data_IF_166320274899
#
_entry.id   IF_166320274899
#
_cell.length_a   1.000
_cell.length_b   1.000
_cell.length_c   1.000
_cell.angle_alpha   90.00
_cell.angle_beta   90.00
_cell.angle_gamma   90.00
#
_symmetry.space_group_name_H-M   'P 1'
#
loop_
_entity.id
_entity.type
_entity.pdbx_description
1 polymer ?
#
# COMPACT_ATOMS: atom_id res chain seq x y z
N UNK A 1 5.66 20.39 19.84
CA UNK A 1 6.38 20.26 18.77
C UNK A 1 6.65 19.48 18.09
N UNK A 2 5.92 18.64 17.38
CA UNK A 2 5.98 17.45 16.58
C UNK A 2 7.23 17.38 15.82
N UNK A 3 8.18 16.46 16.32
CA UNK A 3 9.12 16.17 15.23
C UNK A 3 8.92 14.51 14.84
N UNK A 4 8.79 14.55 13.07
CA UNK A 4 8.50 13.61 12.63
C UNK A 4 9.41 12.36 12.75
N UNK A 5 9.30 11.43 13.61
CA UNK A 5 9.67 10.15 12.96
C UNK A 5 10.59 9.53 11.54
N UNK A 6 11.58 10.08 10.95
CA UNK A 6 12.02 9.97 9.82
C UNK A 6 11.62 8.55 9.42
N UNK A 7 10.22 7.80 9.45
CA UNK A 7 10.62 6.31 8.77
C UNK A 7 10.62 6.74 7.01
N UNK A 8 12.13 6.46 6.46
CA UNK A 8 12.01 7.09 5.03
C UNK A 8 11.27 6.47 3.98
N UNK A 9 10.28 7.15 4.05
CA UNK A 9 9.26 7.36 2.55
C UNK A 9 10.27 7.90 1.82
N UNK A 10 11.11 7.30 1.27
CA UNK A 10 12.03 7.16 -0.08
C UNK A 10 10.78 8.47 -1.57
N UNK A 11 9.72 8.36 -1.58
CA UNK A 11 8.84 8.95 -2.46
C UNK A 11 8.66 10.33 -1.71
N UNK A 12 9.39 11.22 -2.05
CA UNK A 12 9.35 13.05 -1.93
C UNK A 12 8.92 13.44 -3.10
N UNK A 13 8.09 14.42 -2.95
CA UNK A 13 7.52 14.98 -3.99
C UNK A 13 8.33 16.13 -4.83
N UNK A 14 8.93 16.13 -6.14
CA UNK A 14 9.60 16.90 -6.51
C UNK A 14 8.89 18.46 -6.73
N UNK A 15 9.12 19.27 -5.59
CA UNK A 15 8.45 20.60 -5.47
C UNK A 15 9.59 21.44 -6.52
N UNK A 16 9.28 21.81 -7.61
CA UNK A 16 10.11 22.81 -8.64
C UNK A 16 8.90 23.76 -8.67
N UNK A 17 8.61 24.75 -7.11
CA UNK A 17 7.94 25.83 -7.77
C UNK A 17 8.87 27.22 -8.31
N UNK A 18 8.45 27.40 -9.20
CA UNK A 18 8.70 28.83 -10.03
C UNK A 18 8.25 29.95 -9.51
N UNK A 19 9.10 30.69 -8.04
CA UNK A 19 8.96 32.06 -7.69
C UNK A 19 8.62 32.67 -8.96
N UNK A 20 7.60 33.42 -9.11
CA UNK A 20 6.98 34.94 -9.46
C UNK A 20 6.69 36.04 -8.70
N UNK A 21 8.01 36.65 -8.31
CA UNK A 21 7.49 37.82 -7.72
C UNK A 21 7.04 39.17 -8.32
N UNK A 22 5.87 39.69 -8.08
CA UNK A 22 5.32 40.98 -8.75
C UNK A 22 5.49 41.89 -7.43
N UNK A 23 6.29 42.92 -6.93
CA UNK A 23 6.29 43.86 -7.05
C UNK A 23 5.35 45.25 -7.16
N UNK A 24 4.80 45.53 -6.41
CA UNK A 24 3.51 46.72 -6.85
C UNK A 24 2.50 47.64 -5.97
N UNK A 25 3.03 48.55 -5.12
CA UNK A 25 2.62 50.06 -5.08
C UNK A 25 1.62 50.39 -4.14
N UNK A 26 0.86 51.03 -3.03
CA UNK A 26 0.93 51.77 -2.51
C UNK A 26 -0.51 52.81 -3.35
N UNK A 27 -1.72 52.84 -2.59
CA UNK A 27 -2.74 54.13 -2.71
C UNK A 27 -3.86 54.20 -2.11
N UNK A 28 -3.85 55.04 -1.30
CA UNK A 28 -4.63 55.67 -0.59
C UNK A 28 -5.86 55.86 -0.93
N UNK A 29 -7.15 55.60 -0.24
CA UNK A 29 -7.88 56.53 -0.06
C UNK A 29 -9.06 56.35 0.84
N UNK A 30 -9.49 57.03 2.02
CA UNK A 30 -10.62 56.97 2.65
C UNK A 30 -12.34 57.29 2.00
N UNK A 31 -13.37 56.83 2.49
CA UNK A 31 -14.19 56.75 2.00
C UNK A 31 -15.54 56.00 2.88
N UNK A 32 -15.90 56.75 4.39
CA UNK A 32 -16.83 56.69 4.89
C UNK A 32 -18.16 56.11 4.42
N UNK A 33 -18.91 55.28 4.80
CA UNK A 33 -20.59 54.94 4.80
C UNK A 33 -21.45 54.20 5.14
N UNK A 34 -22.63 53.70 4.91
CA UNK A 34 -22.99 53.30 6.40
C UNK A 34 -23.49 51.49 6.69
N UNK A 35 -23.38 51.60 7.91
CA UNK A 35 -23.57 49.55 8.15
C UNK A 35 -25.03 49.37 7.95
N UNK A 36 -25.43 48.50 7.17
CA UNK A 36 -26.76 48.42 7.29
C UNK A 36 -26.61 46.51 8.58
N UNK A 37 -27.80 46.93 9.43
CA UNK A 37 -28.55 46.44 10.38
C UNK A 37 -28.33 44.64 10.48
N UNK A 38 -27.97 44.50 11.44
CA UNK A 38 -27.96 43.13 12.13
C UNK A 38 -29.66 42.49 11.44
N UNK A 39 -29.43 41.68 10.56
CA UNK A 39 -30.19 40.40 10.49
C UNK A 39 -29.94 39.37 11.58
N UNK A 40 -30.80 39.09 12.57
CA UNK A 40 -30.96 38.20 13.52
C UNK A 40 -30.74 36.76 12.67
N UNK A 41 -29.64 35.88 12.68
CA UNK A 41 -29.66 34.61 12.56
C UNK A 41 -30.31 33.86 13.77
N UNK A 42 -30.98 33.11 12.96
CA UNK A 42 -31.92 32.25 14.29
C UNK A 42 -30.99 31.10 14.34
N UNK A 43 -30.80 30.34 14.85
CA UNK A 43 -29.88 29.30 15.45
C UNK A 43 -30.35 28.32 15.17
N UNK A 44 -30.52 27.20 14.32
CA UNK A 44 -31.01 26.20 14.09
C UNK A 44 -31.52 25.35 15.62
N UNK A 45 -32.82 24.79 15.77
CA UNK A 45 -32.84 24.52 17.06
C UNK A 45 -32.51 23.34 17.27
N UNK A 46 -31.64 23.31 18.72
CA UNK A 46 -30.82 21.81 19.27
C UNK A 46 -31.38 21.05 18.91
N UNK A 47 -31.09 19.92 18.19
CA UNK A 47 -31.31 18.64 18.09
C UNK A 47 -31.28 17.52 19.25
N UNK A 48 -32.61 17.00 20.00
CA UNK A 48 -32.68 16.18 20.98
C UNK A 48 -31.84 15.18 21.18
N UNK A 49 -31.13 14.62 21.66
CA UNK A 49 -29.79 13.81 22.03
C UNK A 49 -30.18 12.32 21.84
N UNK A 50 -31.89 12.10 22.19
CA UNK A 50 -32.39 11.12 22.67
C UNK A 50 -33.45 10.41 21.61
N UNK A 51 -33.28 11.04 20.57
CA UNK A 51 -33.81 10.39 19.06
C UNK A 51 -32.56 10.06 18.26
N UNK A 52 -32.08 8.39 18.08
CA UNK A 52 -31.16 8.06 17.25
C UNK A 52 -32.19 7.61 15.94
N UNK A 53 -31.88 9.38 14.91
CA UNK A 53 -32.04 8.45 13.66
C UNK A 53 -31.79 7.41 13.21
N UNK A 54 -32.92 6.60 13.43
CA UNK A 54 -32.92 4.95 13.04
C UNK A 54 -32.61 4.50 11.39
N UNK A 55 -31.30 4.55 11.36
CA UNK A 55 -30.06 4.32 10.13
C UNK A 55 -31.49 3.02 9.42
N UNK A 56 -31.79 3.55 8.51
CA UNK A 56 -32.95 2.40 7.87
C UNK A 56 -31.53 1.45 7.48
N UNK A 57 -31.58 0.34 7.61
CA UNK A 57 -30.87 -0.58 7.33
C UNK A 57 -30.58 -0.55 5.24
N UNK A 58 -30.05 -0.04 5.08
CA UNK A 58 -29.24 -0.60 3.62
C UNK A 58 -29.73 -2.01 3.15
N UNK A 59 -30.85 -2.44 2.37
CA UNK A 59 -30.45 -4.06 2.07
C UNK A 59 -29.72 -4.14 1.75
N UNK A 60 -29.30 -5.25 2.59
CA UNK A 60 -28.20 -6.07 1.71
C UNK A 60 -28.08 -6.40 0.62
N UNK A 61 -27.54 -5.99 -0.34
CA UNK A 61 -27.17 -6.21 -2.10
C UNK A 61 -27.04 -7.76 -1.56
N UNK A 62 -28.00 -8.99 -2.53
CA UNK A 62 -27.50 -9.94 -2.77
C UNK A 62 -26.20 -10.29 -4.14
N UNK A 63 -25.12 -10.53 -3.52
CA UNK A 63 -24.38 -11.07 -4.61
C UNK A 63 -24.28 -12.55 -5.47
N UNK A 64 -24.55 -12.25 -6.21
CA UNK A 64 -23.74 -13.69 -7.19
C UNK A 64 -22.44 -13.88 -7.63
N UNK A 65 -22.19 -14.63 -6.47
CA UNK A 65 -20.25 -14.75 -6.77
C UNK A 65 -20.04 -15.87 -6.48
N UNK A 66 -19.26 -16.52 -7.82
CA UNK A 66 -18.62 -17.75 -7.70
C UNK A 66 -17.35 -18.08 -6.83
N UNK A 67 -16.61 -19.11 -6.60
CA UNK A 67 -15.73 -19.09 -5.47
C UNK A 67 -14.46 -18.58 -6.42
N UNK A 68 -14.39 -19.38 -7.89
CA UNK A 68 -13.48 -18.39 -8.73
C UNK A 68 -13.51 -16.83 -8.40
N UNK A 69 -14.30 -15.92 -8.49
CA UNK A 69 -14.31 -14.34 -8.58
C UNK A 69 -14.25 -14.39 -7.37
N UNK A 70 -14.64 -15.22 -5.86
CA UNK A 70 -13.98 -15.04 -4.72
C UNK A 70 -12.41 -14.63 -4.41
N UNK A 71 -12.00 -15.89 -5.41
CA UNK A 71 -10.52 -15.80 -5.09
C UNK A 71 -9.76 -14.64 -5.58
N UNK A 72 -10.46 -14.23 -6.84
CA UNK A 72 -9.94 -13.26 -7.93
C UNK A 72 -10.15 -11.78 -6.94
N UNK A 73 -10.99 -11.79 -6.23
CA UNK A 73 -11.72 -10.67 -5.28
C UNK A 73 -10.39 -10.40 -4.17
N UNK A 74 -10.01 -11.58 -3.76
CA UNK A 74 -9.44 -11.58 -2.63
C UNK A 74 -7.74 -11.53 -2.96
N UNK A 75 -7.24 -11.86 -4.52
CA UNK A 75 -5.93 -11.24 -5.47
C UNK A 75 -6.18 -9.77 -5.25
N UNK A 76 -7.12 -9.32 -4.91
CA UNK A 76 -7.07 -7.79 -5.58
C UNK A 76 -7.03 -7.12 -4.30
N UNK A 77 -7.41 -7.52 -3.25
CA UNK A 77 -7.62 -7.26 -1.65
C UNK A 77 -6.34 -7.23 -1.47
N UNK A 78 -5.79 -8.48 -0.99
CA UNK A 78 -4.51 -8.39 -0.63
C UNK A 78 -2.97 -7.44 -1.27
N UNK A 79 -3.68 -7.34 -2.57
CA UNK A 79 -2.26 -6.19 -3.08
C UNK A 79 -2.64 -4.78 -3.59
N UNK A 80 -4.18 -4.27 -2.97
CA UNK A 80 -4.68 -3.10 -3.28
C UNK A 80 -4.92 -2.62 -4.53
N UNK A 81 -3.81 -3.25 -5.83
CA UNK A 81 -4.35 -2.96 -7.30
C UNK A 81 -3.30 -4.04 -8.08
N UNK A 82 -3.93 -4.61 -8.55
CA UNK A 82 -3.67 -5.87 -9.98
C UNK A 82 -3.75 -5.37 -10.94
N UNK A 83 -3.09 -5.10 -12.24
CA UNK A 83 -3.06 -5.36 -13.24
C UNK A 83 -3.85 -6.17 -13.83
N UNK A 84 -4.54 -6.05 -14.70
CA UNK A 84 -6.01 -6.98 -15.62
C UNK A 84 -5.02 -8.03 -16.60
N UNK A 85 -3.75 -8.09 -16.79
CA UNK A 85 -2.86 -8.61 -17.83
C UNK A 85 -3.03 -9.48 -16.59
N UNK A 86 -1.67 -9.43 -15.66
CA UNK A 86 -1.04 -10.39 -14.53
C UNK A 86 -1.89 -11.44 -14.02
N UNK A 87 -3.06 -10.62 -13.19
CA UNK A 87 -4.16 -10.90 -12.81
C UNK A 87 -4.65 -12.53 -14.05
N UNK A 88 -4.65 -11.70 -15.49
CA UNK A 88 -5.47 -12.64 -16.24
C UNK A 88 -4.15 -13.57 -17.24
N UNK A 89 -2.96 -13.44 -16.92
CA UNK A 89 -1.77 -14.74 -16.78
C UNK A 89 -1.96 -15.66 -15.81
N UNK A 90 -1.87 -15.21 -14.54
CA UNK A 90 -1.62 -15.97 -13.32
C UNK A 90 -2.73 -16.56 -12.86
N UNK A 91 -4.12 -16.26 -12.89
CA UNK A 91 -5.50 -16.93 -12.34
C UNK A 91 -6.59 -17.43 -12.95
N UNK A 92 -6.23 -17.10 -14.76
CA UNK A 92 -6.67 -17.98 -15.78
C UNK A 92 -5.78 -18.62 -16.80
N UNK A 93 -4.47 -18.54 -16.53
CA UNK A 93 -3.54 -18.92 -17.36
C UNK A 93 -3.88 -18.49 -19.10
N UNK A 94 -4.11 -17.42 -18.60
CA UNK A 94 -3.82 -16.38 -20.18
C UNK A 94 -5.56 -16.40 -20.87
N UNK A 95 -6.19 -17.04 -19.97
CA UNK A 95 -7.74 -17.15 -20.83
C UNK A 95 -8.52 -16.04 -20.44
N UNK A 96 -8.11 -14.98 -21.63
CA UNK A 96 -9.06 -13.22 -21.40
C UNK A 96 -10.29 -13.84 -21.61
N UNK A 97 -10.84 -14.43 -22.39
CA UNK A 97 -12.61 -14.41 -22.35
C UNK A 97 -12.62 -14.66 -21.02
N UNK A 98 -12.29 -15.82 -20.35
CA UNK A 98 -13.37 -16.03 -18.81
C UNK A 98 -12.73 -15.03 -17.63
N UNK A 99 -11.34 -14.40 -18.21
CA UNK A 99 -11.02 -13.46 -16.81
C UNK A 99 -11.67 -12.29 -17.18
N UNK A 100 -12.18 -11.67 -18.60
CA UNK A 100 -12.94 -10.44 -18.72
C UNK A 100 -14.76 -10.69 -18.25
N UNK A 101 -15.06 -12.21 -18.42
CA UNK A 101 -16.31 -12.20 -18.37
C UNK A 101 -16.59 -12.35 -17.02
N UNK A 102 -15.55 -12.95 -15.70
CA UNK A 102 -15.63 -12.85 -14.34
C UNK A 102 -15.82 -11.31 -13.68
N UNK A 103 -14.53 -10.59 -14.09
CA UNK A 103 -14.03 -9.20 -13.78
C UNK A 103 -15.27 -8.24 -14.12
N UNK A 104 -15.62 -8.54 -15.49
CA UNK A 104 -17.14 -7.94 -15.97
C UNK A 104 -18.21 -7.64 -14.93
N UNK A 105 -18.52 -8.98 -14.55
CA UNK A 105 -19.09 -9.51 -13.35
C UNK A 105 -19.10 -8.83 -12.41
N UNK A 106 -18.24 -9.03 -11.82
CA UNK A 106 -17.63 -8.08 -10.75
C UNK A 106 -18.16 -6.56 -10.75
N UNK A 107 -17.43 -6.20 -11.73
CA UNK A 107 -17.67 -4.40 -12.11
C UNK A 107 -19.11 -4.11 -11.88
N UNK A 108 -19.84 -5.05 -12.57
CA UNK A 108 -21.50 -4.94 -12.79
C UNK A 108 -22.10 -5.07 -11.44
N UNK A 109 -21.43 -5.71 -10.12
CA UNK A 109 -21.54 -5.77 -8.77
C UNK A 109 -21.38 -4.57 -8.22
N UNK A 110 -19.99 -3.79 -8.42
CA UNK A 110 -19.70 -2.64 -8.03
C UNK A 110 -19.14 -3.41 -6.88
N UNK A 111 -18.34 -4.55 -6.85
CA UNK A 111 -17.23 -5.60 -5.81
C UNK A 111 -15.50 -5.08 -6.00
N UNK A 112 -15.55 -4.84 -7.87
CA UNK A 112 -14.42 -4.23 -8.18
C UNK A 112 -14.62 -2.72 -9.19
N UNK A 113 -13.73 -2.02 -8.72
CA UNK A 113 -13.33 -1.17 -9.71
C UNK A 113 -12.42 -1.23 -10.43
N UNK A 114 -12.30 -0.38 -11.48
CA UNK A 114 -10.96 -0.39 -12.80
C UNK A 114 -10.39 1.11 -12.55
N UNK A 115 -9.66 1.21 -13.37
CA UNK A 115 -8.79 2.53 -13.47
C UNK A 115 -7.93 2.03 -14.75
N UNK A 116 -7.55 2.84 -15.21
CA UNK A 116 -7.21 2.95 -16.70
C UNK A 116 -5.95 3.90 -16.61
N UNK A 117 -4.21 3.43 -16.58
CA UNK A 117 -2.94 4.63 -16.88
C UNK A 117 -2.72 4.91 -18.40
N UNK A 118 -2.20 6.08 -18.07
CA UNK A 118 -1.73 6.78 -19.34
C UNK A 118 -0.42 7.20 -19.40
N UNK A 119 0.21 6.70 -20.33
CA UNK A 119 -0.21 6.39 -21.61
C UNK A 119 -0.42 5.24 -21.57
N UNK A 120 0.33 3.95 -21.61
CA UNK A 120 -0.34 2.70 -21.75
C UNK A 120 -1.29 2.29 -22.02
N UNK A 121 -2.42 2.80 -21.68
CA UNK A 121 -3.43 2.05 -21.37
C UNK A 121 -3.68 0.92 -20.49
N UNK A 122 -2.96 0.67 -19.37
CA UNK A 122 -2.76 -0.49 -18.58
C UNK A 122 -4.42 -0.38 -17.80
N UNK A 123 -4.81 -1.78 -17.61
CA UNK A 123 -6.16 -1.75 -16.78
C UNK A 123 -5.53 -2.18 -15.20
N UNK A 124 -6.05 -1.32 -14.22
CA UNK A 124 -5.98 -2.01 -12.68
C UNK A 124 -7.27 -1.83 -11.98
N UNK A 125 -6.96 -3.20 -11.46
CA UNK A 125 -8.71 -3.60 -10.69
C UNK A 125 -7.76 -3.33 -9.08
N UNK A 126 -9.21 -2.67 -8.58
CA UNK A 126 -9.17 -2.01 -6.92
C UNK A 126 -10.15 -2.71 -6.65
N UNK A 127 -10.22 -3.35 -5.11
CA UNK A 127 -11.56 -4.13 -4.09
C UNK A 127 -12.06 -2.25 -3.90
N UNK A 128 -13.56 -2.54 -4.70
CA UNK A 128 -14.45 -1.63 -3.02
C UNK A 128 -14.75 -1.43 -1.81
N UNK A 129 -14.96 -0.45 -1.38
CA UNK A 129 -15.65 -1.05 -0.06
C UNK A 129 -16.96 -1.86 0.33
N UNK A 130 -17.94 -1.97 -0.65
CA UNK A 130 -18.89 -3.34 -0.79
C UNK A 130 -18.27 -4.38 -1.28
N UNK A 131 -16.94 -4.60 -2.13
CA UNK A 131 -16.36 -5.72 -2.31
C UNK A 131 -15.41 -6.14 -1.16
N UNK A 132 -14.78 -5.34 -0.03
CA UNK A 132 -13.83 -5.53 1.45
C UNK A 132 -15.23 -6.28 1.95
N UNK A 133 -16.03 -5.38 2.53
CA UNK A 133 -17.43 -5.91 3.14
C UNK A 133 -17.82 -7.38 2.98
N UNK A 134 -17.86 -7.68 1.38
CA UNK A 134 -18.18 -9.52 0.86
C UNK A 134 -17.59 -10.24 1.52
N UNK A 135 -16.09 -10.19 1.45
CA UNK A 135 -14.95 -11.00 1.34
C UNK A 135 -14.83 -11.01 3.07
N UNK A 136 -14.88 -9.64 3.77
CA UNK A 136 -14.98 -9.91 5.29
C UNK A 136 -16.15 -10.52 5.76
N UNK A 137 -17.51 -11.25 5.26
CA UNK A 137 -18.29 -11.95 5.61
C UNK A 137 -17.65 -13.28 5.37
N UNK A 138 -17.09 -13.49 4.12
CA UNK A 138 -17.02 -14.72 3.52
C UNK A 138 -15.69 -15.20 4.35
N UNK A 139 -14.42 -14.64 4.42
CA UNK A 139 -13.83 -15.21 5.04
C UNK A 139 -13.88 -15.83 6.46
N UNK A 140 -14.76 -15.72 7.58
CA UNK A 140 -15.01 -16.12 8.36
C UNK A 140 -15.38 -17.77 8.29
N UNK A 141 -15.34 -18.29 6.95
CA UNK A 141 -15.70 -19.74 6.32
C UNK A 141 -14.64 -20.15 5.68
N UNK A 142 -13.30 -19.28 5.43
CA UNK A 142 -12.27 -19.40 4.55
C UNK A 142 -11.06 -19.28 5.18
N UNK A 143 -9.84 -20.33 4.62
CA UNK A 143 -8.72 -20.56 4.93
C UNK A 143 -7.04 -19.21 5.19
N UNK A 144 -7.98 -18.35 5.27
CA UNK A 144 -7.11 -17.13 5.46
C UNK A 144 -7.32 -15.93 6.88
N UNK A 145 -7.61 -16.72 7.77
CA UNK A 145 -8.19 -16.34 8.91
C UNK A 145 -7.04 -14.89 9.51
N UNK A 146 -5.93 -14.61 9.01
CA UNK A 146 -4.90 -13.80 9.23
C UNK A 146 -4.58 -12.38 7.62
N UNK A 147 -5.50 -12.76 6.97
CA UNK A 147 -4.99 -12.24 5.63
C UNK A 147 -6.12 -10.89 5.60
N UNK A 148 -5.12 -9.34 5.53
CA UNK A 148 -5.70 -8.56 5.73
C UNK A 148 -5.87 -7.65 4.09
N UNK A 149 -7.20 -7.37 3.91
CA UNK A 149 -7.50 -6.96 2.85
C UNK A 149 -7.94 -5.27 2.39
N UNK A 150 -7.13 -5.01 1.76
CA UNK A 150 -7.17 -3.60 1.27
C UNK A 150 -8.79 -3.01 0.12
N UNK A 151 -9.07 -1.72 0.17
CA UNK A 151 -9.85 -1.75 -0.50
C UNK A 151 -9.69 0.13 -1.10
N UNK A 152 -10.18 0.89 -2.07
CA UNK A 152 -10.31 1.49 -2.37
C UNK A 152 -9.32 2.22 -3.40
N UNK A 153 -9.19 3.82 -3.48
CA UNK A 153 -8.19 4.54 -4.40
C UNK A 153 -6.91 4.52 -3.94
N UNK A 154 -6.34 4.01 -5.01
CA UNK A 154 -4.49 4.12 -4.98
C UNK A 154 -4.26 5.41 -5.99
N UNK A 155 -3.37 5.87 -5.71
CA UNK A 155 -2.86 7.44 -6.19
C UNK A 155 -2.15 6.77 -7.49
N UNK A 156 -2.61 7.76 -8.50
CA UNK A 156 -2.20 7.15 -9.90
C UNK A 156 -0.58 6.71 -10.09
N UNK A 157 0.66 7.62 -9.33
CA UNK A 157 1.75 7.40 -9.66
C UNK A 157 2.04 6.25 -8.71
N UNK A 158 1.87 5.35 -7.81
CA UNK A 158 1.86 4.53 -6.80
C UNK A 158 0.98 2.99 -7.63
N UNK A 159 0.22 3.32 -8.34
CA UNK A 159 -0.45 2.28 -9.07
C UNK A 159 -0.02 1.24 -9.69
N UNK A 160 0.93 1.84 -10.96
CA UNK A 160 2.18 0.89 -11.50
C UNK A 160 3.14 0.00 -10.48
N UNK A 161 3.78 0.90 -9.45
CA UNK A 161 4.04 0.29 -8.35
C UNK A 161 3.81 -1.09 -7.41
N UNK A 162 2.54 -0.86 -7.11
CA UNK A 162 1.97 -1.50 -6.06
C UNK A 162 0.97 -2.82 -7.00
N UNK A 163 0.68 -2.64 -8.34
CA UNK A 163 0.28 -3.55 -9.11
C UNK A 163 2.00 -4.92 -9.44
N UNK A 164 3.15 -4.17 -9.52
CA UNK A 164 4.42 -4.52 -9.77
C UNK A 164 4.48 -5.58 -8.76
N UNK A 165 4.23 -5.18 -7.03
CA UNK A 165 4.17 -6.16 -6.27
C UNK A 165 3.19 -7.55 -6.13
N UNK A 166 2.69 -7.68 -7.65
CA UNK A 166 1.44 -8.73 -7.19
C UNK A 166 2.53 -9.44 -7.91
N UNK A 167 3.70 -9.09 -9.14
CA UNK A 167 4.39 -9.99 -9.89
C UNK A 167 5.50 -10.47 -8.87
N UNK A 168 5.92 -9.56 -8.26
CA UNK A 168 6.90 -10.00 -7.03
C UNK A 168 6.53 -10.93 -5.86
N UNK A 169 5.04 -10.78 -5.60
CA UNK A 169 4.86 -12.19 -5.15
C UNK A 169 4.84 -13.31 -5.86
N UNK A 170 4.27 -13.52 -7.00
CA UNK A 170 4.24 -14.54 -7.92
C UNK A 170 5.87 -15.66 -8.21
N UNK A 171 6.14 -14.90 -7.76
CA UNK A 171 7.45 -14.89 -8.49
C UNK A 171 8.39 -15.49 -7.39
N UNK A 172 8.13 -14.82 -5.94
CA UNK A 172 8.27 -15.37 -5.21
C UNK A 172 7.94 -16.75 -4.63
N UNK A 173 6.60 -16.52 -4.79
CA UNK A 173 5.82 -17.81 -3.72
C UNK A 173 5.75 -19.18 -5.31
N UNK A 174 6.25 -18.92 -6.38
CA UNK A 174 7.19 -20.16 -7.33
C UNK A 174 8.12 -20.40 -6.58
N UNK A 175 9.13 -20.25 -6.28
CA UNK A 175 10.21 -20.50 -5.50
C UNK A 175 10.03 -20.88 -4.44
N UNK A 176 8.67 -20.32 -3.36
CA UNK A 176 8.71 -20.85 -2.29
C UNK A 176 8.15 -22.07 -2.57
N UNK A 177 6.89 -22.70 -3.16
CA UNK A 177 6.67 -23.60 -3.42
C UNK A 177 7.06 -24.49 -4.25
N UNK A 178 8.44 -24.15 -4.92
CA UNK A 178 9.41 -25.12 -6.14
C UNK A 178 10.27 -25.98 -4.44
N UNK A 179 10.46 -25.22 -3.66
CA UNK A 179 11.13 -25.75 -2.54
C UNK A 179 10.12 -26.23 -1.37
N UNK A 180 9.36 -27.05 -1.70
CA UNK A 180 8.32 -27.29 -0.90
C UNK A 180 7.46 -26.81 -0.03
N UNK A 181 7.91 -25.37 -0.10
CA UNK A 181 7.13 -24.43 0.82
C UNK A 181 5.76 -23.78 0.80
N UNK A 182 4.43 -23.42 1.53
CA UNK A 182 3.79 -22.85 1.24
C UNK A 182 3.78 -21.46 1.90
N UNK A 183 2.96 -20.47 0.87
CA UNK A 183 2.67 -19.05 2.04
C UNK A 183 1.35 -19.35 2.69
N UNK A 184 1.54 -18.48 3.60
CA UNK A 184 0.37 -18.43 4.86
C UNK A 184 0.32 -17.23 4.41
N UNK A 185 0.54 -15.95 4.67
CA UNK A 185 0.60 -14.66 4.59
C UNK A 185 1.05 -13.88 3.97
N UNK A 186 0.28 -12.52 3.51
CA UNK A 186 0.91 -11.55 2.68
C UNK A 186 0.90 -10.51 3.32
N UNK A 187 2.40 -9.67 3.80
CA UNK A 187 1.98 -8.69 4.35
C UNK A 187 2.89 -7.35 3.85
N UNK A 188 2.00 -6.49 3.45
CA UNK A 188 2.05 -5.12 2.38
C UNK A 188 3.26 -3.60 3.30
N UNK A 189 3.92 -3.37 2.85
CA UNK A 189 4.47 -2.21 3.65
C UNK A 189 3.53 -1.19 4.12
N UNK A 190 2.24 -1.35 4.11
CA UNK A 190 1.20 -0.30 4.68
C UNK A 190 1.23 -0.85 6.56
N UNK A 191 1.00 -2.22 6.11
CA UNK A 191 0.74 -3.01 7.52
C UNK A 191 1.64 -2.65 8.35
N UNK A 192 2.66 -2.82 7.67
CA UNK A 192 3.98 -2.88 8.72
C UNK A 192 3.84 -1.85 9.42
N UNK A 193 4.04 -0.49 8.53
CA UNK A 193 4.49 1.20 8.67
C UNK A 193 2.93 1.19 9.63
N UNK A 194 1.98 0.95 9.35
CA UNK A 194 0.83 1.25 10.85
C UNK A 194 1.31 0.68 12.05
N UNK A 195 1.46 -0.63 11.58
CA UNK A 195 1.89 -1.00 13.28
C UNK A 195 3.20 -0.26 13.66
N UNK A 196 3.89 -0.70 12.97
CA UNK A 196 5.22 0.29 13.55
C UNK A 196 5.16 2.00 14.10
N UNK A 197 4.18 2.92 13.12
CA UNK A 197 4.17 4.50 13.83
C UNK A 197 2.85 3.81 14.81
N UNK A 198 2.33 3.17 15.38
CA UNK A 198 1.59 2.61 16.17
C UNK A 198 2.05 3.23 17.53
N UNK A 199 3.18 1.97 17.40
CA UNK A 199 4.29 1.86 18.40
C UNK A 199 5.39 2.68 18.67
N UNK A 200 5.55 3.27 17.88
CA UNK A 200 6.71 4.42 18.01
C UNK A 200 5.92 5.61 18.77
N UNK A 201 5.12 6.45 18.37
CA UNK A 201 4.07 7.08 18.46
C UNK A 201 3.98 7.27 19.88
N UNK A 202 4.11 6.16 20.65
CA UNK A 202 4.13 6.04 21.79
C UNK A 202 5.25 6.54 23.24
N UNK A 203 6.62 6.64 22.22
CA UNK A 203 7.79 6.96 22.79
C UNK A 203 8.02 8.06 22.39
N UNK A 204 7.27 9.16 21.68
CA UNK A 204 7.14 10.28 21.68
C UNK A 204 7.47 11.52 22.67
N UNK A 205 6.87 10.47 24.24
CA UNK A 205 7.15 11.26 25.48
C UNK A 205 8.67 11.04 26.18
N UNK A 206 9.01 9.96 25.37
CA UNK A 206 10.56 9.75 26.48
C UNK A 206 11.58 10.44 25.95
N UNK A 207 12.56 10.46 26.34
CA UNK A 207 13.54 11.46 26.06
C UNK A 207 14.42 10.93 25.24
N UNK A 208 15.23 11.38 24.06
CA UNK A 208 15.78 10.79 22.65
C UNK A 208 16.62 9.72 23.04
N UNK A 209 17.59 9.72 23.94
CA UNK A 209 18.12 8.35 24.32
C UNK A 209 17.40 7.19 23.95
N UNK A 210 16.62 7.37 25.32
CA UNK A 210 15.72 6.44 25.31
C UNK A 210 14.82 5.71 24.21
N UNK A 211 14.78 7.19 23.26
CA UNK A 211 13.53 6.90 22.14
C UNK A 211 14.62 6.05 21.35
N UNK A 212 15.65 6.06 20.55
CA UNK A 212 16.84 5.49 19.73
C UNK A 212 16.35 4.19 20.22
N UNK A 213 16.60 3.77 21.77
CA UNK A 213 17.22 2.30 21.77
C UNK A 213 15.67 1.55 21.58
N UNK A 214 14.95 1.96 22.09
CA UNK A 214 13.05 1.56 22.37
C UNK A 214 12.78 1.63 20.76
N UNK A 215 13.12 2.15 20.23
CA UNK A 215 13.02 2.80 18.45
C UNK A 215 13.58 0.82 18.02
N UNK A 216 14.98 0.47 18.18
CA UNK A 216 15.09 -0.78 17.89
C UNK A 216 14.67 -1.90 18.11
N UNK A 217 14.33 -1.43 19.71
CA UNK A 217 13.46 -2.96 20.11
C UNK A 217 11.86 -3.27 19.40
N UNK A 218 11.41 -1.93 19.43
CA UNK A 218 9.92 -1.96 18.61
C UNK A 218 10.62 -2.59 17.39
N UNK A 219 11.56 -2.55 16.39
CA UNK A 219 11.67 -2.81 15.27
C UNK A 219 11.61 -4.35 15.33
N UNK A 220 12.65 -5.10 16.31
CA UNK A 220 13.06 -5.94 16.57
C UNK A 220 11.96 -6.97 16.59
N UNK A 221 10.44 -6.37 17.55
CA UNK A 221 9.53 -6.97 17.66
C UNK A 221 8.65 -7.31 16.68
N UNK A 222 8.68 -6.37 15.49
CA UNK A 222 7.84 -6.51 14.34
C UNK A 222 8.86 -7.22 12.95
N UNK A 223 9.66 -7.80 13.67
CA UNK A 223 11.03 -8.32 12.68
C UNK A 223 12.03 -7.28 11.66
N UNK A 224 11.80 -6.46 11.96
CA UNK A 224 12.27 -5.45 10.94
C UNK A 224 13.48 -5.41 11.86
N UNK A 225 14.81 -5.42 10.78
CA UNK A 225 16.11 -4.63 11.06
C UNK A 225 16.65 -2.94 10.76
N UNK A 226 17.40 -2.49 11.50
CA UNK A 226 17.60 -1.17 11.71
C UNK A 226 19.08 -1.20 11.38
N UNK A 227 19.44 -0.23 10.49
CA UNK A 227 20.54 -0.09 9.54
C UNK A 227 20.68 1.48 9.38
N UNK A 228 22.07 1.66 9.85
CA UNK A 228 22.36 3.36 10.13
C UNK A 228 21.32 4.21 10.89
N UNK A 229 20.60 3.87 12.15
CA UNK A 229 20.03 4.03 12.61
C UNK A 229 18.31 4.49 12.31
N UNK A 230 18.32 3.63 10.90
CA UNK A 230 17.11 3.71 10.35
C UNK A 230 16.37 2.44 10.26
N UNK A 231 14.97 2.41 10.43
CA UNK A 231 14.39 1.19 10.57
C UNK A 231 14.25 0.68 8.87
N UNK A 232 14.68 -0.48 8.58
CA UNK A 232 14.19 -0.87 6.99
C UNK A 232 12.91 -1.54 6.83
N UNK A 233 11.89 -1.24 6.05
CA UNK A 233 10.77 -2.18 6.18
C UNK A 233 10.29 -2.32 4.12
N UNK A 234 10.72 -3.48 4.07
CA UNK A 234 10.15 -4.12 3.03
C UNK A 234 8.83 -3.89 2.18
N UNK A 235 8.49 -3.67 0.80
CA UNK A 235 7.80 -3.46 0.12
C UNK A 235 6.75 -4.51 0.17
N UNK A 236 7.08 -6.31 0.62
CA UNK A 236 6.58 -7.38 0.91
C UNK A 236 7.06 -8.14 1.39
N UNK A 237 6.12 -8.43 2.55
CA UNK A 237 6.96 -9.80 3.48
C UNK A 237 5.88 -11.04 2.99
N UNK A 238 6.30 -12.17 2.53
CA UNK A 238 5.55 -13.10 2.94
C UNK A 238 6.10 -14.08 3.95
N UNK A 239 4.93 -14.20 4.84
CA UNK A 239 4.96 -15.25 5.23
C UNK A 239 4.50 -16.82 5.15
N UNK A 240 5.43 -17.93 5.42
CA UNK A 240 5.19 -18.98 4.85
C UNK A 240 5.54 -20.16 5.28
N UNK A 241 5.09 -21.18 5.72
CA UNK A 241 5.70 -22.68 6.08
C UNK A 241 6.46 -23.39 5.10
N UNK A 242 7.61 -23.73 5.61
CA UNK A 242 8.91 -24.39 4.53
C UNK A 242 8.39 -26.01 4.75
N UNK A 243 9.46 -26.69 3.97
CA UNK A 243 9.17 -28.49 3.51
C UNK A 243 8.80 -28.95 5.02
N UNK A 244 9.64 -28.52 6.15
CA UNK A 244 9.37 -28.88 7.06
C UNK A 244 8.01 -28.36 8.12
N UNK A 245 7.30 -27.93 7.60
CA UNK A 245 6.67 -27.11 8.28
C UNK A 245 6.87 -26.16 9.40
N UNK A 246 8.14 -25.26 9.48
CA UNK A 246 8.38 -24.68 10.45
C UNK A 246 7.99 -23.16 9.62
N UNK A 247 7.68 -22.09 10.96
CA UNK A 247 7.09 -21.08 10.00
C UNK A 247 8.54 -19.80 10.18
N UNK A 248 7.72 -19.56 8.73
CA UNK A 248 9.38 -19.18 8.02
C UNK A 248 8.71 -17.60 7.48
N UNK A 249 9.45 -16.83 7.22
CA UNK A 249 9.87 -15.29 6.19
C UNK A 249 10.64 -15.02 5.44
N UNK A 250 10.02 -14.14 4.71
CA UNK A 250 10.91 -13.57 3.85
C UNK A 250 10.69 -12.30 3.29
N UNK A 251 11.40 -11.33 3.64
CA UNK A 251 11.31 -9.54 3.03
C UNK A 251 11.58 -9.49 1.69
N UNK A 252 11.11 -8.56 0.91
CA UNK A 252 11.29 -8.88 -0.51
C UNK A 252 10.77 -7.22 -1.17
N UNK A 253 12.05 -6.35 -1.90
CA UNK A 253 12.24 -5.29 -1.91
C UNK A 253 11.75 -5.48 -3.63
N UNK A 254 10.92 -4.29 -4.17
CA UNK A 254 11.27 -4.17 -5.71
C UNK A 254 11.75 -2.70 -5.74
N UNK A 255 13.01 -2.98 -6.34
CA UNK A 255 14.36 -1.60 -6.54
C UNK A 255 13.84 -1.41 -8.21
N UNK A 256 13.57 -0.07 -8.30
CA UNK A 256 13.48 0.93 -9.44
C UNK A 256 14.82 1.36 -9.63
N UNK A 257 14.30 1.77 -11.31
CA UNK A 257 15.86 2.49 -11.74
C UNK A 257 15.98 3.77 -10.57
N UNK A 258 15.43 4.62 -10.03
CA UNK A 258 15.89 5.83 -9.15
C UNK A 258 16.56 5.50 -8.17
N UNK A 259 16.55 4.29 -7.23
CA UNK A 259 16.70 3.94 -6.32
C UNK A 259 18.40 4.52 -6.01
N UNK A 260 18.27 5.29 -4.72
CA UNK A 260 19.64 5.77 -4.61
C UNK A 260 20.75 4.46 -3.86
N UNK A 261 22.21 4.82 -4.20
CA UNK A 261 23.14 3.71 -3.81
C UNK A 261 22.75 3.41 -2.39
N UNK A 262 23.34 4.11 -1.44
CA UNK A 262 22.67 3.83 -0.04
C UNK A 262 21.64 3.66 0.29
N UNK A 263 20.64 3.84 -0.19
CA UNK A 263 19.23 2.88 0.12
C UNK A 263 19.05 1.63 0.23
N UNK A 264 19.75 0.90 -1.55
CA UNK A 264 19.30 -0.65 -1.59
C UNK A 264 20.46 -1.37 -0.67
N UNK A 265 21.51 -0.95 -0.45
CA UNK A 265 22.96 -1.32 0.38
C UNK A 265 22.17 -1.21 2.04
N UNK A 266 21.36 -0.19 2.04
CA UNK A 266 20.79 -0.76 3.14
C UNK A 266 19.67 -1.79 3.65
N UNK A 267 18.89 -1.65 2.17
CA UNK A 267 18.12 -2.83 1.94
C UNK A 267 18.43 -4.43 2.03
N UNK A 268 19.62 -4.77 1.52
CA UNK A 268 20.42 -5.27 1.44
C UNK A 268 21.16 -5.88 2.92
N UNK A 269 21.47 -5.05 3.21
CA UNK A 269 22.31 -5.25 5.19
C UNK A 269 21.01 -5.79 5.88
N UNK A 270 20.22 -5.10 5.60
CA UNK A 270 18.62 -6.11 6.37
C UNK A 270 18.08 -7.14 5.87
N UNK A 271 18.54 -7.56 4.86
CA UNK A 271 18.53 -9.16 4.51
C UNK A 271 17.25 -9.29 3.73
N UNK A 272 16.83 -8.22 2.77
CA UNK A 272 15.67 -8.10 2.03
C UNK A 272 16.38 -8.90 0.62
N UNK A 273 15.51 -9.95 0.00
CA UNK A 273 15.89 -9.84 -1.26
C UNK A 273 15.44 -8.83 -2.30
N UNK A 274 15.92 -9.15 -2.81
CA UNK A 274 15.55 -7.54 -3.78
C UNK A 274 15.61 -7.85 -5.67
N UNK A 275 14.46 -7.44 -5.73
CA UNK A 275 14.14 -7.90 -7.30
C UNK A 275 13.94 -6.58 -8.24
N UNK A 276 13.99 -6.29 -9.71
CA UNK A 276 14.49 -5.66 -10.58
C UNK A 276 13.47 -5.81 -11.98
N UNK A 277 12.72 -4.96 -12.77
CA UNK A 277 12.32 -5.13 -13.77
C UNK A 277 13.86 -5.32 -14.59
N UNK A 278 13.71 -5.72 -15.77
CA UNK A 278 15.30 -5.93 -16.67
C UNK A 278 15.82 -4.75 -16.89
N UNK A 279 14.68 -3.79 -17.14
CA UNK A 279 15.28 -2.53 -17.23
C UNK A 279 15.81 -1.44 -16.06
N UNK A 280 15.23 -1.67 -15.15
CA UNK A 280 15.76 -1.11 -13.73
C UNK A 280 16.86 -1.85 -13.49
N UNK A 281 16.92 -2.78 -13.45
CA UNK A 281 18.66 -3.53 -13.19
C UNK A 281 19.83 -3.58 -14.10
N UNK A 282 19.59 -2.97 -15.38
CA UNK A 282 20.21 -2.10 -16.21
C UNK A 282 20.96 -1.16 -15.55
N UNK A 283 19.75 -0.28 -15.00
CA UNK A 283 19.94 1.17 -14.44
C UNK A 283 20.46 0.97 -12.96
N UNK A 284 20.26 0.09 -12.17
CA UNK A 284 21.27 -0.60 -10.90
C UNK A 284 22.44 -1.52 -11.58
N UNK A 285 22.75 -1.44 -11.96
CA UNK A 285 24.66 -2.11 -12.47
C UNK A 285 25.56 -1.27 -11.93
N UNK A 286 25.32 0.23 -11.93
CA UNK A 286 26.72 0.71 -11.52
C UNK A 286 26.64 1.04 -10.02
N UNK A 287 25.17 0.94 -9.47
CA UNK A 287 25.15 1.05 -7.69
C UNK A 287 25.63 -0.85 -7.14
N UNK A 288 25.49 -1.64 -8.29
CA UNK A 288 25.70 -3.33 -7.31
C UNK A 288 27.53 -2.94 -7.65
N UNK A 289 28.25 -2.35 -8.19
CA UNK A 289 29.67 -2.48 -8.35
C UNK A 289 30.29 -1.43 -7.03
N UNK A 290 29.89 -1.72 -6.40
CA UNK A 290 29.92 -1.36 -4.92
C UNK A 290 30.39 -2.33 -3.87
N UNK A 291 31.80 -2.34 -3.46
CA UNK A 291 31.75 -4.06 -2.73
C UNK A 291 30.75 -4.22 -1.54
N UNK A 292 30.08 -3.08 -0.91
CA UNK A 292 29.35 -2.61 0.44
C UNK A 292 27.46 -3.47 -0.40
N UNK A 293 27.84 -3.76 -1.77
CA UNK A 293 26.19 -4.06 -1.96
C UNK A 293 26.37 -5.66 -2.72
N UNK A 294 27.00 -6.50 -1.82
CA UNK A 294 27.09 -7.96 -2.22
C UNK A 294 25.78 -9.07 -2.38
N UNK A 295 24.85 -7.99 -2.70
CA UNK A 295 23.34 -8.37 -3.23
C UNK A 295 23.33 -9.10 -4.75
N UNK A 296 22.81 -10.27 -4.76
CA UNK A 296 22.17 -10.60 -6.14
C UNK A 296 20.61 -10.24 -6.18
N UNK A 297 20.73 -8.73 -7.09
CA UNK A 297 19.15 -8.72 -7.40
C UNK A 297 18.83 -9.78 -9.02
N UNK A 298 17.71 -10.13 -8.26
CA UNK A 298 16.71 -11.14 -8.78
C UNK A 298 16.17 -10.48 -10.19
N UNK A 299 15.85 -11.30 -11.32
CA UNK A 299 15.05 -10.75 -12.16
C UNK A 299 13.76 -11.08 -12.08
N UNK A 300 12.36 -9.76 -12.07
CA UNK A 300 11.25 -9.95 -12.41
C UNK A 300 10.30 -10.18 -13.53
#
# INVERSE_FOLDING_TARGET
MGRDFSIDDERQPDTSRSDNVVLGRSGSDQADSPRPRSTRFQEPESSDPRNPKSRNPIPERSHEVSQSQTKTMADVGTFRTIALSDLTHVRYGGNEKQALAEVNNLLRQKLLRRSISQPERAVYLTLTPEGHRFLLTRNGQAAHENQVFYHGFVKTRETEHDAAIYQLYQKEAENIIASGGKVTRVILDFELKKSLNRKLARLSSLPKDEQEERKSEVAKEDGLTVVKGRIQIPDLRLEYEDRDHNPTKVDLELATGHYRHGSLAAKGTAGFKIYASASDAVRLRPAMADPEIMQEIFAL
#
